data_IF_616033846398
#
_entry.id   IF_616033846398
#
_cell.length_a   1.000
_cell.length_b   1.000
_cell.length_c   1.000
_cell.angle_alpha   90.00
_cell.angle_beta   90.00
_cell.angle_gamma   90.00
#
_symmetry.space_group_name_H-M   'P 1'
#
loop_
_entity.id
_entity.type
_entity.pdbx_description
1 polymer ?
#
# COMPACT_ATOMS: atom_id res chain seq x y z
N UNK A 1 -22.38 36.51 56.58
CA UNK A 1 -23.07 35.25 57.02
C UNK A 1 -22.48 34.36 55.73
N UNK A 2 -21.52 33.49 55.34
CA UNK A 2 -21.27 32.23 56.24
C UNK A 2 -22.59 31.26 55.27
N UNK A 3 -22.33 30.27 54.60
CA UNK A 3 -21.15 29.36 55.02
C UNK A 3 -20.76 28.42 53.81
N UNK A 4 -19.05 28.20 53.80
CA UNK A 4 -18.54 27.05 53.25
C UNK A 4 -19.33 25.89 52.69
N UNK A 5 -18.42 25.65 51.30
CA UNK A 5 -17.86 23.94 50.97
C UNK A 5 -18.72 22.77 51.19
N UNK A 6 -18.65 22.12 50.25
CA UNK A 6 -18.60 20.54 50.52
C UNK A 6 -18.48 20.06 48.78
N UNK A 7 -17.19 20.83 48.34
CA UNK A 7 -16.25 19.29 47.34
C UNK A 7 -15.48 18.72 47.78
N UNK A 8 -16.01 18.06 48.92
CA UNK A 8 -14.95 16.96 50.14
C UNK A 8 -15.96 15.47 49.24
N UNK A 9 -16.98 15.21 48.87
CA UNK A 9 -17.62 13.79 48.49
C UNK A 9 -17.12 13.71 47.66
N UNK A 10 -17.23 14.09 46.70
CA UNK A 10 -16.50 13.74 45.09
C UNK A 10 -15.08 13.61 44.73
N UNK A 11 -14.10 13.67 45.90
CA UNK A 11 -12.58 13.34 46.13
C UNK A 11 -12.33 12.14 46.99
N UNK A 12 -13.45 11.69 47.99
CA UNK A 12 -13.49 10.50 48.46
C UNK A 12 -13.88 9.50 48.04
N UNK A 13 -14.47 9.59 46.61
CA UNK A 13 -15.08 8.25 45.79
C UNK A 13 -13.68 7.83 44.62
N UNK A 14 -12.80 8.95 44.75
CA UNK A 14 -11.34 8.71 44.02
C UNK A 14 -10.57 7.96 44.51
N UNK A 15 -10.45 7.82 45.67
CA UNK A 15 -9.29 7.66 46.73
C UNK A 15 -9.34 6.36 46.74
N UNK A 16 -10.56 5.38 46.60
CA UNK A 16 -11.23 4.13 46.47
C UNK A 16 -11.11 3.24 45.23
N UNK A 17 -11.05 3.98 44.17
CA UNK A 17 -11.22 3.33 43.14
C UNK A 17 -10.09 2.55 42.72
N UNK A 18 -9.21 1.55 42.67
CA UNK A 18 -8.56 0.37 42.24
C UNK A 18 -7.83 0.33 41.31
N UNK A 19 -6.48 0.70 41.23
CA UNK A 19 -5.70 1.25 40.14
C UNK A 19 -6.15 -0.28 38.86
N UNK A 20 -6.40 0.88 37.62
CA UNK A 20 -7.10 0.03 36.23
C UNK A 20 -5.62 -0.51 35.90
N UNK A 21 -5.60 -1.89 35.63
CA UNK A 21 -4.61 -2.85 34.94
C UNK A 21 -4.07 -2.34 33.75
N UNK A 22 -3.54 -1.23 33.28
CA UNK A 22 -2.77 -1.06 32.26
C UNK A 22 -1.75 -1.94 31.84
N UNK A 23 -2.49 -2.30 30.84
CA UNK A 23 -1.76 -3.27 29.50
C UNK A 23 -0.46 -4.41 29.93
N UNK A 24 -0.71 -5.25 30.64
CA UNK A 24 -0.16 -6.73 30.83
C UNK A 24 0.75 -6.90 29.45
N UNK A 25 1.40 -6.67 28.93
CA UNK A 25 2.62 -7.32 27.99
C UNK A 25 3.50 -8.49 28.83
N UNK A 26 2.59 -9.66 28.47
CA UNK A 26 2.31 -11.04 29.54
C UNK A 26 3.96 -11.30 29.69
N UNK A 27 4.51 -11.05 31.77
CA UNK A 27 5.41 -11.40 31.89
C UNK A 27 5.21 -12.57 32.58
N UNK A 28 4.41 -13.08 32.99
CA UNK A 28 3.92 -14.39 33.72
C UNK A 28 4.06 -15.55 33.39
N UNK A 29 4.64 -15.87 31.73
CA UNK A 29 4.86 -17.09 31.36
C UNK A 29 6.44 -17.60 31.31
N UNK A 30 7.03 -16.11 31.40
CA UNK A 30 8.51 -16.20 31.17
C UNK A 30 9.12 -16.39 33.22
N UNK A 31 8.15 -15.81 33.90
CA UNK A 31 8.52 -16.10 35.36
C UNK A 31 8.05 -17.81 35.53
N UNK A 32 6.93 -18.11 35.19
CA UNK A 32 6.54 -19.59 35.77
C UNK A 32 7.53 -20.81 34.89
N UNK A 33 8.36 -20.31 33.70
CA UNK A 33 8.95 -21.54 33.55
C UNK A 33 10.68 -21.66 34.50
N UNK A 34 11.15 -19.84 34.92
CA UNK A 34 12.38 -20.03 35.29
C UNK A 34 11.66 -20.61 37.30
N UNK A 35 10.92 -20.15 37.65
CA UNK A 35 10.50 -20.65 38.91
C UNK A 35 10.27 -22.23 38.65
N UNK A 36 9.84 -23.00 37.94
CA UNK A 36 9.89 -24.53 37.34
C UNK A 36 11.25 -24.89 37.27
N UNK A 37 11.96 -24.08 36.84
CA UNK A 37 13.25 -24.74 36.66
C UNK A 37 13.74 -24.65 38.56
N UNK A 38 13.66 -23.66 38.88
CA UNK A 38 14.06 -23.63 40.33
C UNK A 38 13.92 -25.01 41.14
N UNK A 39 12.49 -24.85 40.95
CA UNK A 39 12.00 -26.08 41.88
C UNK A 39 11.80 -27.38 41.24
N UNK A 40 12.45 -27.84 39.90
CA UNK A 40 13.38 -29.52 39.36
C UNK A 40 14.74 -29.66 40.25
N UNK A 41 15.53 -27.87 39.72
CA UNK A 41 16.67 -28.27 40.28
C UNK A 41 17.09 -28.34 41.75
N UNK A 42 15.80 -27.90 42.88
CA UNK A 42 16.09 -28.30 44.46
C UNK A 42 15.29 -30.07 44.17
N UNK A 43 14.58 -30.25 43.31
CA UNK A 43 14.28 -32.04 43.38
C UNK A 43 14.99 -32.81 43.25
N UNK A 44 15.95 -32.06 42.36
CA UNK A 44 17.37 -33.27 41.96
C UNK A 44 18.66 -32.67 43.00
N UNK A 45 18.43 -31.87 43.89
CA UNK A 45 19.64 -31.99 45.24
C UNK A 45 18.89 -32.81 45.58
N UNK A 46 17.67 -33.18 46.18
CA UNK A 46 17.12 -33.54 47.10
C UNK A 46 16.44 -35.27 46.98
N UNK A 47 17.09 -35.79 45.87
CA UNK A 47 16.89 -37.03 45.47
C UNK A 47 17.83 -38.35 46.12
N UNK A 48 17.05 -39.36 46.58
CA UNK A 48 17.99 -40.47 47.40
C UNK A 48 18.85 -40.96 45.54
N UNK A 49 20.11 -41.39 45.68
CA UNK A 49 20.86 -41.29 45.07
C UNK A 49 20.43 -43.29 44.07
N UNK A 50 19.85 -43.91 45.06
CA UNK A 50 19.71 -45.27 44.95
C UNK A 50 18.48 -45.60 44.13
N UNK A 51 17.45 -44.78 43.96
CA UNK A 51 16.33 -44.51 43.25
C UNK A 51 15.69 -43.18 42.20
N UNK A 52 16.36 -43.29 41.40
CA UNK A 52 16.17 -42.22 40.66
C UNK A 52 14.42 -42.09 40.06
N UNK A 53 13.76 -41.53 40.38
CA UNK A 53 12.16 -41.27 39.89
C UNK A 53 12.63 -40.13 37.89
N UNK A 54 12.26 -40.92 37.07
CA UNK A 54 12.37 -40.07 35.89
C UNK A 54 11.61 -39.04 35.18
N UNK A 55 11.95 -38.05 35.64
CA UNK A 55 11.57 -36.58 35.21
C UNK A 55 11.09 -36.43 33.87
N UNK A 56 10.84 -37.42 32.85
CA UNK A 56 11.09 -36.91 31.45
C UNK A 56 10.00 -36.85 31.07
N UNK A 57 8.94 -37.29 31.17
CA UNK A 57 7.93 -36.12 31.01
C UNK A 57 7.82 -34.80 31.27
N UNK A 58 8.06 -34.10 32.05
CA UNK A 58 8.46 -32.84 32.41
C UNK A 58 9.50 -31.86 31.61
N UNK A 59 10.79 -32.72 31.32
CA UNK A 59 11.02 -32.26 29.93
C UNK A 59 10.43 -32.25 29.07
N UNK A 60 10.10 -33.18 28.16
CA UNK A 60 9.25 -33.29 27.25
C UNK A 60 7.79 -31.97 27.24
N UNK A 61 7.42 -31.79 28.57
CA UNK A 61 6.63 -30.21 28.54
C UNK A 61 7.39 -29.16 28.47
N UNK A 62 8.35 -29.60 29.05
CA UNK A 62 8.96 -28.08 29.14
C UNK A 62 10.02 -27.95 27.09
N UNK A 63 10.61 -28.91 26.87
CA UNK A 63 10.53 -29.03 25.50
C UNK A 63 9.23 -28.03 24.23
N UNK A 64 8.20 -28.60 25.42
CA UNK A 64 6.87 -28.35 24.43
C UNK A 64 6.77 -27.12 24.17
N UNK A 65 6.82 -26.49 25.48
CA UNK A 65 6.77 -25.15 26.18
C UNK A 65 7.74 -24.22 25.38
N UNK A 66 8.67 -24.90 25.22
CA UNK A 66 9.80 -23.61 24.18
C UNK A 66 9.94 -23.54 23.27
N UNK A 67 9.20 -25.01 22.21
CA UNK A 67 9.10 -25.07 21.37
C UNK A 67 7.55 -24.03 20.90
N UNK A 68 7.04 -23.95 21.86
CA UNK A 68 5.68 -22.91 21.69
C UNK A 68 5.46 -20.97 22.03
N UNK A 69 7.24 -21.30 22.85
CA UNK A 69 7.44 -19.69 22.81
C UNK A 69 8.28 -19.73 21.82
N UNK A 70 8.68 -20.64 21.22
CA UNK A 70 9.82 -20.04 19.88
C UNK A 70 9.33 -19.85 18.80
N UNK A 71 7.63 -20.58 18.59
CA UNK A 71 7.24 -20.32 17.56
C UNK A 71 6.44 -18.91 18.04
N UNK A 72 5.80 -18.29 18.96
CA UNK A 72 5.35 -17.41 19.23
C UNK A 72 6.28 -15.91 19.09
N UNK A 73 7.86 -16.03 19.25
CA UNK A 73 8.98 -15.23 18.72
C UNK A 73 8.88 -15.28 17.38
N UNK A 74 8.76 -16.43 16.41
CA UNK A 74 8.28 -16.21 15.23
C UNK A 74 7.71 -15.44 14.35
N UNK A 75 6.12 -15.81 15.09
CA UNK A 75 5.24 -14.83 14.60
C UNK A 75 5.12 -13.36 15.31
N UNK A 76 5.89 -13.00 15.79
CA UNK A 76 6.00 -11.65 16.76
C UNK A 76 7.54 -11.07 15.35
N UNK A 77 8.03 -12.25 15.03
CA UNK A 77 9.15 -11.31 14.56
C UNK A 77 8.71 -11.14 12.89
N UNK A 78 8.12 -12.39 12.55
CA UNK A 78 6.83 -12.23 11.22
C UNK A 78 6.08 -10.58 11.13
N UNK A 79 5.18 -10.41 12.48
CA UNK A 79 4.33 -9.42 12.48
C UNK A 79 5.07 -7.91 12.36
N UNK A 80 6.72 -7.99 13.01
CA UNK A 80 7.35 -6.70 13.07
C UNK A 80 8.14 -6.40 11.57
N UNK A 81 8.21 -7.91 10.80
CA UNK A 81 9.12 -8.05 9.01
C UNK A 81 7.78 -7.05 8.19
N UNK A 82 6.47 -7.46 8.52
CA UNK A 82 5.34 -7.13 7.91
C UNK A 82 5.28 -5.62 7.96
N UNK A 83 5.14 -5.19 9.14
CA UNK A 83 4.86 -4.33 9.21
C UNK A 83 6.51 -3.02 8.72
N UNK A 84 7.97 -3.32 8.96
CA UNK A 84 8.98 -2.85 8.15
C UNK A 84 8.26 -3.16 6.49
N UNK A 85 7.79 -3.79 5.70
CA UNK A 85 7.74 -4.07 4.66
C UNK A 85 7.01 -3.02 4.12
N UNK A 86 5.70 -3.16 5.13
CA UNK A 86 4.72 -2.24 4.62
C UNK A 86 5.16 -0.45 4.75
N UNK A 87 6.14 -0.04 5.91
CA UNK A 87 6.72 1.56 5.84
C UNK A 87 7.51 1.09 4.51
N UNK A 88 8.37 0.54 4.48
CA UNK A 88 9.04 0.64 3.23
C UNK A 88 8.46 0.37 1.73
N UNK A 89 7.10 -0.23 1.05
CA UNK A 89 6.37 0.21 0.69
C UNK A 89 5.43 1.67 0.51
N UNK A 90 5.33 2.00 1.66
CA UNK A 90 4.70 3.28 1.79
C UNK A 90 5.81 4.21 1.51
N UNK A 91 6.99 4.63 1.62
CA UNK A 91 8.21 5.46 1.42
C UNK A 91 8.48 5.30 -0.15
N UNK A 92 8.26 4.01 -0.86
CA UNK A 92 7.90 4.27 -2.33
C UNK A 92 7.30 5.22 -2.87
N UNK A 93 6.12 5.14 -2.24
CA UNK A 93 4.83 5.69 -2.84
C UNK A 93 4.89 6.85 -3.02
N UNK A 94 5.64 7.26 -1.95
CA UNK A 94 5.39 8.76 -1.36
C UNK A 94 6.96 9.22 -2.35
N UNK A 95 7.34 8.73 -2.41
CA UNK A 95 8.61 9.38 -3.84
C UNK A 95 7.93 9.31 -4.90
N UNK A 96 7.12 8.63 -5.60
CA UNK A 96 6.27 9.09 -6.61
C UNK A 96 5.35 10.10 -6.75
N UNK A 97 5.33 10.86 -5.78
CA UNK A 97 4.77 12.37 -5.17
C UNK A 97 4.93 13.18 -6.39
N UNK A 98 4.59 14.16 -7.27
CA UNK A 98 5.26 14.78 -8.25
C UNK A 98 5.42 14.24 -9.44
N UNK A 99 5.79 12.74 -9.73
CA UNK A 99 5.98 12.34 -10.80
C UNK A 99 5.16 11.59 -11.42
N UNK A 100 5.43 12.00 -13.17
CA UNK A 100 4.47 11.03 -13.89
C UNK A 100 4.73 9.52 -13.93
N UNK A 101 3.00 8.92 -13.84
CA UNK A 101 3.10 7.71 -13.97
C UNK A 101 2.03 6.90 -15.16
N UNK A 102 2.23 5.99 -15.61
CA UNK A 102 1.92 5.43 -17.07
C UNK A 102 0.60 4.71 -15.80
N UNK A 103 -1.00 4.72 -16.00
CA UNK A 103 -2.02 3.80 -15.68
C UNK A 103 -3.15 3.79 -17.36
N UNK A 104 -3.53 2.57 -16.89
CA UNK A 104 -4.76 2.49 -18.15
C UNK A 104 -5.94 3.35 -17.88
N UNK A 105 -5.90 3.91 -18.82
CA UNK A 105 -7.13 5.44 -18.49
C UNK A 105 -7.13 5.83 -19.84
N UNK A 106 -8.56 6.08 -20.51
CA UNK A 106 -8.52 6.42 -21.73
C UNK A 106 -8.65 8.45 -21.83
N UNK A 107 -8.96 8.79 -19.98
CA UNK A 107 -8.95 10.04 -20.48
C UNK A 107 -7.54 10.36 -19.16
N UNK A 108 -7.21 12.00 -19.02
CA UNK A 108 -6.28 12.36 -17.85
C UNK A 108 -6.30 13.53 -18.10
N UNK A 109 -5.62 14.42 -17.16
CA UNK A 109 -5.70 16.17 -17.02
C UNK A 109 -4.62 16.43 -17.64
N UNK A 110 -4.85 17.47 -19.00
CA UNK A 110 -3.43 18.42 -19.31
C UNK A 110 -3.36 19.56 -17.73
N UNK A 111 -2.27 19.79 -16.98
CA UNK A 111 -1.74 20.93 -15.96
C UNK A 111 -1.62 22.19 -17.16
N UNK A 112 -0.98 22.82 -16.33
CA UNK A 112 -0.76 24.37 -16.93
C UNK A 112 0.84 24.57 -18.16
N UNK A 113 1.32 22.96 -18.05
CA UNK A 113 2.58 23.05 -18.65
C UNK A 113 2.84 21.69 -18.85
N UNK A 114 3.66 20.69 -19.88
CA UNK A 114 4.28 19.65 -19.64
C UNK A 114 3.27 19.05 -20.57
N UNK A 115 3.56 17.31 -21.10
CA UNK A 115 3.27 17.21 -22.12
C UNK A 115 2.44 15.19 -21.86
N UNK A 116 1.75 15.27 -22.37
CA UNK A 116 0.67 13.83 -22.12
C UNK A 116 1.42 12.51 -22.46
N UNK A 117 2.06 12.03 -22.27
CA UNK A 117 2.43 10.60 -22.82
C UNK A 117 1.35 9.22 -22.64
N UNK A 118 1.39 9.09 -23.91
CA UNK A 118 0.34 7.63 -24.54
C UNK A 118 1.12 6.98 -24.86
N UNK A 119 0.84 5.54 -24.39
CA UNK A 119 1.07 4.05 -24.19
C UNK A 119 0.08 3.16 -25.18
N UNK A 120 0.12 3.14 -26.54
CA UNK A 120 -0.79 1.80 -26.96
C UNK A 120 -0.04 0.41 -27.48
N UNK A 121 -0.90 -1.01 -26.64
CA UNK A 121 -0.73 -1.69 -27.15
C UNK A 121 -1.18 -2.56 -28.38
N UNK A 122 -0.02 -2.94 -29.81
CA UNK A 122 -0.12 -3.47 -30.73
C UNK A 122 0.12 -5.04 -30.53
N UNK A 123 -1.04 -5.77 -30.29
CA UNK A 123 -0.99 -7.07 -30.14
C UNK A 123 -0.34 -8.00 -31.83
N UNK A 124 -0.98 -7.06 -32.42
CA UNK A 124 -0.18 -7.68 -34.23
C UNK A 124 -0.19 -5.91 -34.47
N UNK A 125 0.56 -6.24 -36.62
CA UNK A 125 0.97 -4.95 -37.15
C UNK A 125 -0.11 -4.40 -37.63
N UNK A 126 -0.35 -3.07 -37.28
CA UNK A 126 -1.21 -2.36 -38.00
C UNK A 126 -0.83 -1.80 -39.64
N UNK A 127 -1.97 -1.26 -39.98
CA UNK A 127 -1.36 -0.44 -41.87
C UNK A 127 -1.69 0.83 -41.37
N UNK A 128 -2.40 1.08 -40.88
CA UNK A 128 -3.14 2.25 -39.94
C UNK A 128 -3.66 2.61 -38.24
N UNK A 129 -2.89 3.59 -38.34
CA UNK A 129 -3.36 3.73 -36.83
C UNK A 129 -3.48 5.77 -36.20
N UNK A 130 -4.06 5.66 -35.69
CA UNK A 130 -4.87 7.36 -35.53
C UNK A 130 -5.02 7.86 -34.07
N UNK A 131 -4.37 8.33 -33.58
CA UNK A 131 -4.26 9.11 -32.34
C UNK A 131 -5.59 10.09 -32.07
N UNK A 132 -6.65 10.20 -31.29
CA UNK A 132 -7.50 11.11 -31.32
C UNK A 132 -7.61 11.95 -30.10
N UNK A 133 -7.61 13.10 -29.60
CA UNK A 133 -7.69 13.53 -28.60
C UNK A 133 -9.25 14.69 -28.67
N UNK A 134 -9.69 14.19 -27.36
CA UNK A 134 -10.94 14.95 -27.28
C UNK A 134 -10.88 15.85 -26.12
N UNK A 135 -11.81 17.04 -26.12
CA UNK A 135 -12.09 18.18 -24.66
C UNK A 135 -13.07 17.02 -23.86
N UNK A 136 -13.74 17.62 -22.77
CA UNK A 136 -14.52 17.09 -21.85
C UNK A 136 -15.81 17.50 -22.27
N UNK A 137 -15.81 18.29 -23.95
CA UNK A 137 -17.46 18.02 -24.50
C UNK A 137 -17.25 17.11 -25.52
N UNK A 138 -16.64 16.38 -25.19
CA UNK A 138 -16.53 15.03 -26.59
C UNK A 138 -15.86 15.45 -27.86
N UNK A 139 -15.52 17.07 -28.02
CA UNK A 139 -15.35 17.21 -29.20
C UNK A 139 -13.88 16.76 -29.91
N UNK A 140 -13.62 16.42 -30.75
CA UNK A 140 -12.38 16.32 -31.18
C UNK A 140 -11.37 17.68 -31.46
N UNK A 141 -10.54 17.88 -30.79
CA UNK A 141 -9.43 18.96 -30.86
C UNK A 141 -8.24 18.71 -31.24
N UNK A 142 -7.94 17.59 -31.12
CA UNK A 142 -6.60 17.50 -32.02
C UNK A 142 -6.58 15.84 -32.56
N UNK A 143 -5.88 15.61 -33.25
CA UNK A 143 -5.54 14.19 -34.63
C UNK A 143 -4.14 14.02 -35.20
N UNK A 144 -3.81 12.72 -34.84
CA UNK A 144 -2.17 12.11 -35.45
C UNK A 144 -2.54 11.13 -36.38
N UNK A 145 -2.41 10.80 -37.55
CA UNK A 145 -1.82 9.95 -38.70
C UNK A 145 -0.83 9.39 -37.80
N UNK A 146 -0.54 8.11 -36.70
CA UNK A 146 0.26 7.16 -36.71
C UNK A 146 1.03 6.24 -37.68
N UNK A 147 0.16 6.74 -39.29
CA UNK A 147 0.63 5.55 -39.75
C UNK A 147 0.92 4.03 -39.87
N UNK A 148 1.33 3.59 -40.20
CA UNK A 148 2.02 2.33 -40.24
C UNK A 148 2.63 1.71 -38.71
N UNK A 149 2.14 0.60 -37.52
CA UNK A 149 2.59 0.71 -36.88
C UNK A 149 2.82 -1.15 -36.24
N UNK A 150 4.26 -1.77 -36.14
CA UNK A 150 4.61 -3.09 -35.72
C UNK A 150 3.85 -3.37 -34.49
N UNK A 151 3.89 -4.84 -34.40
CA UNK A 151 3.39 -4.91 -32.99
C UNK A 151 4.29 -4.73 -31.65
N UNK A 152 3.79 -4.80 -30.52
CA UNK A 152 4.49 -4.19 -29.03
C UNK A 152 3.68 -2.52 -29.00
N UNK A 153 4.56 -2.59 -27.49
CA UNK A 153 4.09 -1.53 -26.94
C UNK A 153 4.23 -0.17 -27.59
N UNK A 154 3.85 1.21 -28.24
CA UNK A 154 4.19 1.97 -28.73
C UNK A 154 4.19 3.61 -27.79
N UNK A 155 4.79 4.72 -27.85
CA UNK A 155 4.64 5.59 -27.13
C UNK A 155 4.23 6.95 -28.24
N UNK A 156 3.40 7.25 -27.82
CA UNK A 156 3.16 9.19 -28.65
C UNK A 156 3.26 9.72 -27.44
N UNK A 157 3.50 11.13 -27.80
CA UNK A 157 3.82 12.28 -26.73
C UNK A 157 2.71 13.43 -27.43
N UNK A 158 1.65 13.81 -26.74
CA UNK A 158 0.86 14.64 -27.04
C UNK A 158 1.30 16.37 -25.92
N UNK A 159 1.98 17.19 -26.60
CA UNK A 159 2.30 18.48 -25.66
C UNK A 159 1.12 19.15 -25.36
N UNK A 160 -0.14 19.41 -25.59
CA UNK A 160 -1.01 19.71 -25.14
C UNK A 160 -0.93 21.39 -26.17
N UNK A 161 -0.06 21.92 -27.18
CA UNK A 161 0.39 23.13 -27.77
C UNK A 161 -0.65 22.65 -29.34
N UNK A 162 -1.45 23.40 -29.82
CA UNK A 162 -1.75 23.38 -31.68
C UNK A 162 -1.11 23.53 -32.35
N UNK A 163 -1.35 23.95 -33.95
CA UNK A 163 -0.55 24.38 -34.64
C UNK A 163 -0.16 25.84 -34.67
N UNK A 164 -1.15 26.46 -34.20
CA UNK A 164 -0.45 27.81 -34.07
C UNK A 164 0.19 28.43 -32.76
N UNK A 165 1.10 27.49 -32.04
CA UNK A 165 1.66 27.44 -30.81
C UNK A 165 0.79 27.72 -29.34
N UNK A 166 -0.30 27.75 -29.90
CA UNK A 166 -0.94 27.83 -29.02
C UNK A 166 -1.43 26.87 -27.63
N UNK A 167 -1.08 27.18 -26.45
CA UNK A 167 -1.57 25.80 -25.49
C UNK A 167 -3.15 25.75 -25.65
N UNK A 168 -3.53 24.33 -25.35
CA UNK A 168 -4.85 24.20 -24.67
C UNK A 168 -5.12 24.22 -23.45
N UNK A 169 -6.46 24.47 -23.32
CA UNK A 169 -6.84 24.86 -22.28
C UNK A 169 -6.90 23.83 -20.70
N UNK A 170 -6.48 24.08 -19.68
CA UNK A 170 -6.44 23.49 -18.67
C UNK A 170 -7.34 22.04 -18.71
N UNK A 171 -7.44 21.39 -17.91
CA UNK A 171 -8.61 20.37 -18.16
C UNK A 171 -8.52 18.73 -18.20
N UNK A 172 -9.14 18.06 -18.27
CA UNK A 172 -9.40 16.63 -18.69
C UNK A 172 -9.57 16.74 -20.31
N UNK A 173 -9.07 15.46 -21.00
CA UNK A 173 -8.98 14.96 -22.18
C UNK A 173 -9.13 13.57 -22.38
N UNK A 174 -10.00 13.05 -23.19
CA UNK A 174 -10.01 12.09 -23.49
C UNK A 174 -8.86 11.31 -24.47
N UNK A 175 -7.98 10.22 -24.71
CA UNK A 175 -7.42 10.24 -25.94
C UNK A 175 -7.88 8.51 -26.31
N UNK A 176 -7.46 8.30 -27.56
CA UNK A 176 -8.10 7.25 -28.39
C UNK A 176 -7.19 6.88 -29.56
N UNK A 177 -6.61 5.72 -29.63
CA UNK A 177 -5.85 5.06 -30.47
C UNK A 177 -6.37 4.18 -30.96
N UNK A 178 -6.87 4.46 -32.77
CA UNK A 178 -7.54 3.52 -33.08
C UNK A 178 -6.52 2.94 -34.50
N UNK A 179 -6.72 1.45 -34.84
CA UNK A 179 -5.69 1.20 -35.63
C UNK A 179 -6.38 0.01 -36.86
N UNK A 180 -6.37 0.31 -37.58
CA UNK A 180 -6.93 -0.69 -38.75
C UNK A 180 -5.95 -2.24 -38.87
N UNK A 181 -6.37 -2.45 -38.87
CA UNK A 181 -5.99 -4.54 -39.47
C UNK A 181 -6.45 -5.51 -39.92
N UNK A 182 -6.26 -5.67 -40.75
CA UNK A 182 -7.12 -6.20 -42.25
C UNK A 182 -8.40 -5.69 -42.45
N UNK A 183 -8.46 -4.38 -42.70
CA UNK A 183 -9.65 -3.50 -43.16
C UNK A 183 -10.47 -3.50 -42.00
N UNK A 184 -10.64 -3.75 -40.99
CA UNK A 184 -11.13 -3.09 -40.06
C UNK A 184 -10.83 -2.49 -38.84
N UNK A 185 -11.00 -1.46 -38.27
CA UNK A 185 -10.62 -0.07 -37.18
C UNK A 185 -10.74 -0.83 -36.35
N UNK A 186 -10.32 -0.92 -35.00
CA UNK A 186 -10.94 -1.02 -33.48
C UNK A 186 -9.78 -0.03 -32.79
N UNK A 187 -10.31 0.48 -31.72
CA UNK A 187 -10.13 1.36 -30.65
C UNK A 187 -9.18 0.35 -29.66
N UNK A 188 -7.67 0.65 -28.89
CA UNK A 188 -7.19 0.25 -28.39
C UNK A 188 -7.10 0.53 -26.66
N UNK A 189 -6.61 -0.62 -26.07
CA UNK A 189 -6.54 0.41 -24.76
C UNK A 189 -5.57 1.22 -24.42
N UNK A 190 -5.54 2.20 -24.08
CA UNK A 190 -4.35 3.12 -24.04
C UNK A 190 -4.31 3.20 -22.41
N UNK A 191 -2.58 3.75 -22.33
CA UNK A 191 -2.39 4.12 -21.03
C UNK A 191 -1.62 5.19 -20.72
N UNK A 192 -2.22 6.14 -20.21
CA UNK A 192 -1.86 7.68 -20.00
C UNK A 192 -0.51 7.94 -18.60
N UNK A 193 0.08 8.92 -19.45
CA UNK A 193 0.96 9.60 -18.33
C UNK A 193 0.01 10.35 -17.41
N UNK A 194 -0.05 10.52 -16.23
CA UNK A 194 -0.52 10.90 -14.93
C UNK A 194 -0.10 10.98 -13.76
N UNK A 195 0.24 13.01 -13.03
CA UNK A 195 0.80 13.08 -12.15
C UNK A 195 0.45 12.62 -11.16
N UNK A 196 0.93 11.96 -9.89
CA UNK A 196 0.65 11.73 -8.71
C UNK A 196 0.85 12.94 -7.92
N UNK A 197 -0.43 13.24 -7.11
CA UNK A 197 -0.85 14.35 -6.83
C UNK A 197 -0.82 14.23 -5.28
N UNK A 198 -0.98 13.16 -4.53
CA UNK A 198 -0.78 12.39 -3.56
C UNK A 198 -0.81 11.17 -3.13
N UNK A 199 -0.21 10.61 -2.32
CA UNK A 199 -0.54 9.30 -1.44
C UNK A 199 -1.92 8.99 -0.30
N UNK A 200 -2.58 7.99 -0.67
CA UNK A 200 -3.61 7.87 0.28
C UNK A 200 -2.83 6.31 0.85
N UNK A 201 -2.99 6.54 2.52
CA UNK A 201 -2.55 5.22 3.26
C UNK A 201 -4.23 4.86 4.10
N UNK A 202 -4.88 3.97 3.57
CA UNK A 202 -6.22 3.71 3.86
C UNK A 202 -5.92 2.90 5.08
N UNK A 203 -7.00 2.83 6.26
CA UNK A 203 -6.62 1.84 7.92
C UNK A 203 -6.68 0.50 7.34
N UNK A 204 -5.60 -0.26 7.72
CA UNK A 204 -5.22 -1.19 7.72
C UNK A 204 -3.99 -1.76 5.99
N UNK A 205 -3.48 -0.55 5.97
CA UNK A 205 -2.37 -0.27 5.12
C UNK A 205 -2.56 -0.92 3.66
N UNK A 206 -3.42 -0.25 3.32
CA UNK A 206 -4.01 -0.07 1.63
C UNK A 206 -3.39 1.21 1.25
N UNK A 207 -2.73 1.04 0.09
CA UNK A 207 -1.80 2.25 -0.04
C UNK A 207 -2.51 2.40 -2.05
N UNK A 208 -2.80 3.80 -2.09
CA UNK A 208 -3.71 4.10 -3.50
C UNK A 208 -3.16 5.80 -3.77
N UNK A 209 -2.51 5.49 -4.86
CA UNK A 209 -1.98 7.31 -5.41
C UNK A 209 -3.04 7.88 -6.21
N UNK A 210 -3.38 9.23 -5.74
CA UNK A 210 -4.28 9.98 -6.44
C UNK A 210 -3.45 10.61 -7.28
N UNK A 211 -4.15 10.27 -8.68
CA UNK A 211 -3.89 10.85 -9.46
C UNK A 211 -4.37 12.14 -10.93
N UNK A 212 -3.91 13.08 -11.20
CA UNK A 212 -4.14 14.04 -11.61
C UNK A 212 -5.30 13.67 -12.42
N UNK A 213 -6.53 13.97 -12.68
CA UNK A 213 -7.25 13.99 -13.68
C UNK A 213 -7.91 11.99 -13.78
N UNK A 214 -7.84 11.54 -13.33
CA UNK A 214 -7.99 10.16 -12.88
C UNK A 214 -8.36 9.69 -12.25
N UNK A 215 -8.06 10.19 -10.95
CA UNK A 215 -8.31 10.03 -9.35
C UNK A 215 -7.65 9.13 -8.79
N UNK A 216 -8.20 8.18 -7.90
CA UNK A 216 -7.51 7.13 -7.10
C UNK A 216 -7.07 5.89 -7.78
N UNK A 217 -6.08 4.99 -7.96
CA UNK A 217 -5.27 4.02 -8.39
C UNK A 217 -4.51 2.97 -7.52
N UNK A 218 -4.48 2.07 -7.35
CA UNK A 218 -3.73 1.28 -6.55
C UNK A 218 -2.15 0.84 -7.14
N UNK A 219 -1.50 0.86 -6.65
CA UNK A 219 0.11 0.95 -6.85
C UNK A 219 0.22 -0.20 -7.91
N UNK A 220 -0.44 -1.33 -7.82
CA UNK A 220 -1.01 -2.14 -8.73
C UNK A 220 -1.12 -2.10 -10.79
N UNK A 221 -1.53 -1.06 -10.16
CA UNK A 221 -2.33 -0.55 -11.81
C UNK A 221 -1.36 0.77 -12.62
N UNK A 222 -0.05 0.69 -12.14
CA UNK A 222 1.19 1.65 -12.40
C UNK A 222 1.74 0.41 -13.15
N UNK A 223 1.77 0.79 -14.44
CA UNK A 223 2.69 0.09 -15.21
C UNK A 223 4.19 0.27 -16.24
N UNK A 224 4.10 2.22 -15.44
CA UNK A 224 5.71 2.35 -15.45
C UNK A 224 5.76 3.68 -14.75
N UNK A 225 6.73 3.96 -14.28
CA UNK A 225 7.67 5.18 -13.69
C UNK A 225 8.12 6.11 -14.26
N UNK A 226 8.17 7.06 -14.81
CA UNK A 226 8.75 7.66 -15.61
C UNK A 226 9.80 8.91 -14.15
#
# INVERSE_FOLDING_TARGET
>A
MELTNNNALGRVLNDYALPEPTKSSDPKKALGRDEFLKLLIAQLENQDPTAPQENGEFVAQLAQFSQLEESQKMSQSFSQFSSAFQSTQHLQATSLVGRPVHVQSSETMLGATGAISVLADFDIAAQEATLSVYNEAGTVVDQFSLGQQSEGRKEFIWTGIDTNDQRFPQGNYTFEVSASRGGVTEALPVYLSANVNSVTIEPGGKLTLNLAGIGPKSMSDIIQIN
#
